data_IF_505101179681
#
_entry.id   IF_505101179681
#
_cell.length_a   1.000
_cell.length_b   1.000
_cell.length_c   1.000
_cell.angle_alpha   90.00
_cell.angle_beta   90.00
_cell.angle_gamma   90.00
#
_symmetry.space_group_name_H-M   'P 1'
#
loop_
_entity.id
_entity.type
_entity.pdbx_description
1 polymer ?
#
# COMPACT_ATOMS: atom_id res chain seq x y z
N UNK A 1 -25.17 -0.84 14.17
CA UNK A 1 -23.43 -1.08 14.18
C UNK A 1 -23.60 -1.69 13.03
N UNK A 2 -24.07 -3.67 12.97
CA UNK A 2 -23.52 -4.18 12.14
C UNK A 2 -24.00 -4.06 10.45
N UNK A 3 -25.23 -3.03 10.26
CA UNK A 3 -25.38 -3.06 9.38
C UNK A 3 -25.03 -1.59 8.34
N UNK A 4 -24.76 -0.55 9.74
CA UNK A 4 -23.75 0.29 9.20
C UNK A 4 -22.30 0.08 8.89
N UNK A 5 -22.18 -0.85 8.90
CA UNK A 5 -20.63 -1.16 8.79
C UNK A 5 -20.44 -2.04 8.15
N UNK A 6 -21.61 -2.70 7.67
CA UNK A 6 -21.77 -3.46 6.36
C UNK A 6 -21.79 -2.79 4.98
N UNK A 7 -22.44 -1.63 5.21
CA UNK A 7 -23.00 -0.82 4.11
C UNK A 7 -21.27 0.16 4.47
N UNK A 8 -20.56 0.95 5.36
CA UNK A 8 -19.55 1.60 4.93
C UNK A 8 -18.34 -0.01 4.01
N UNK A 9 -18.23 -0.52 4.77
CA UNK A 9 -17.34 -1.71 4.35
C UNK A 9 -17.45 -1.77 2.88
N UNK A 10 -18.64 -2.08 2.40
CA UNK A 10 -18.91 -2.51 0.84
C UNK A 10 -18.74 -1.19 0.12
N UNK A 11 -19.24 0.52 0.72
CA UNK A 11 -18.83 1.75 -0.10
C UNK A 11 -17.14 2.08 -0.15
N UNK A 12 -16.57 1.40 0.90
CA UNK A 12 -14.86 1.65 1.40
C UNK A 12 -14.10 0.94 0.14
N UNK A 13 -14.74 -0.66 0.00
CA UNK A 13 -14.21 -1.71 -0.72
C UNK A 13 -14.59 -1.18 -2.14
N UNK A 14 -15.72 -1.03 -2.84
CA UNK A 14 -15.89 -0.35 -4.23
C UNK A 14 -15.37 0.76 -4.77
N UNK A 15 -14.84 1.96 -3.98
CA UNK A 15 -13.83 2.96 -4.10
C UNK A 15 -12.59 2.12 -4.20
N UNK A 16 -11.80 1.54 -3.19
CA UNK A 16 -10.63 0.79 -2.81
C UNK A 16 -9.96 0.06 -4.09
N UNK A 17 -11.08 -0.56 -4.68
CA UNK A 17 -10.60 -1.16 -6.02
C UNK A 17 -9.96 0.03 -7.43
N UNK A 18 -10.89 0.93 -7.47
CA UNK A 18 -10.49 1.52 -8.82
C UNK A 18 -9.13 2.32 -8.24
N UNK A 19 -9.11 2.64 -6.75
CA UNK A 19 -8.01 3.28 -6.47
C UNK A 19 -6.52 2.38 -6.36
N UNK A 20 -6.59 1.15 -5.56
CA UNK A 20 -5.52 0.34 -6.14
C UNK A 20 -5.15 0.20 -7.12
N UNK A 21 -6.01 0.21 -8.06
CA UNK A 21 -5.20 -0.06 -9.63
C UNK A 21 -4.92 1.06 -10.05
N UNK A 22 -5.24 2.35 -10.07
CA UNK A 22 -4.84 3.54 -10.58
C UNK A 22 -3.40 3.87 -9.40
N UNK A 23 -3.44 3.94 -8.39
CA UNK A 23 -1.92 3.94 -8.28
C UNK A 23 -0.93 2.93 -8.22
N UNK A 24 -0.92 1.43 -8.53
CA UNK A 24 -0.08 0.65 -8.72
C UNK A 24 0.65 1.29 -10.43
N UNK A 25 -0.65 2.18 -10.93
CA UNK A 25 -0.18 2.45 -12.72
C UNK A 25 0.32 3.85 -12.20
N UNK A 26 0.44 4.52 -11.58
CA UNK A 26 1.35 5.86 -11.19
C UNK A 26 2.62 5.21 -10.34
N UNK A 27 2.66 3.88 -10.06
CA UNK A 27 4.34 3.37 -9.81
C UNK A 27 4.65 2.67 -10.28
N UNK A 28 4.26 2.64 -11.79
CA UNK A 28 4.65 1.88 -12.92
C UNK A 28 4.83 0.87 -12.79
N UNK A 29 3.47 0.04 -12.29
CA UNK A 29 3.16 -1.45 -11.83
C UNK A 29 2.30 -1.90 -12.64
N UNK A 30 2.25 -2.84 -12.95
CA UNK A 30 1.00 -3.51 -13.74
C UNK A 30 -0.32 -3.21 -12.66
N UNK A 31 -1.77 -2.55 -13.48
CA UNK A 31 -2.82 -2.11 -12.49
C UNK A 31 -3.00 -3.95 -11.29
N UNK A 32 -2.95 -4.97 -12.06
CA UNK A 32 -3.02 -5.99 -10.87
C UNK A 32 -2.83 -6.18 -9.43
N UNK A 33 -1.17 -5.89 -9.69
CA UNK A 33 -0.52 -5.53 -8.78
C UNK A 33 -0.73 -4.68 -6.92
N UNK A 34 -1.38 -3.44 -7.93
CA UNK A 34 -2.22 -2.36 -6.55
C UNK A 34 -3.35 -3.44 -5.53
N UNK A 35 -4.28 -4.57 -6.56
CA UNK A 35 -4.93 -5.32 -5.37
C UNK A 35 -4.16 -6.31 -4.70
N UNK A 36 -3.13 -7.03 -4.84
CA UNK A 36 -2.15 -8.26 -4.29
C UNK A 36 -1.76 -7.75 -3.01
N UNK A 37 -0.77 -5.87 -3.46
CA UNK A 37 -0.60 -5.28 -2.80
C UNK A 37 -1.33 -4.43 -1.31
N UNK A 38 -3.01 -4.42 -1.77
CA UNK A 38 -3.87 -3.66 -0.95
C UNK A 38 -4.31 -4.34 0.08
N UNK A 39 -4.37 -6.00 -0.22
CA UNK A 39 -5.11 -7.51 0.55
C UNK A 39 -4.04 -7.16 1.84
N UNK A 40 -3.30 -7.41 1.97
CA UNK A 40 -2.36 -7.87 3.07
C UNK A 40 -2.09 -6.71 4.37
N UNK A 41 -2.20 -5.08 3.92
CA UNK A 41 -2.69 -4.49 5.15
C UNK A 41 -3.51 -4.11 5.13
N UNK A 42 -4.67 -4.41 5.01
CA UNK A 42 -6.33 -4.54 4.80
C UNK A 42 -6.48 -5.65 6.10
N UNK A 43 -6.27 -6.58 5.99
CA UNK A 43 -6.21 -7.98 6.93
C UNK A 43 -5.21 -7.47 8.04
N UNK A 44 -4.05 -6.89 7.71
CA UNK A 44 -2.91 -7.12 9.39
C UNK A 44 -3.77 -6.18 9.71
N UNK A 45 -4.38 -4.83 9.44
CA UNK A 45 -5.13 -3.64 10.04
C UNK A 45 -6.13 -4.03 10.68
N UNK A 46 -6.76 -5.01 10.09
CA UNK A 46 -8.19 -5.32 11.00
C UNK A 46 -8.14 -6.00 12.11
N UNK A 47 -6.77 -6.83 12.05
CA UNK A 47 -6.35 -7.55 13.70
C UNK A 47 -5.98 -6.85 14.57
N UNK A 48 -4.76 -5.94 13.74
CA UNK A 48 -3.80 -5.32 14.81
C UNK A 48 -4.15 -3.84 14.87
N UNK A 49 -4.78 -3.30 14.26
CA UNK A 49 -5.61 -1.96 14.41
C UNK A 49 -5.81 -1.05 15.84
N UNK A 50 -5.40 0.10 15.96
CA UNK A 50 -6.26 0.69 17.42
C UNK A 50 -6.62 1.14 17.01
N UNK A 51 -6.87 2.13 16.07
CA UNK A 51 -8.19 3.48 15.51
C UNK A 51 -9.27 2.22 14.22
N UNK A 52 -10.60 2.33 14.73
CA UNK A 52 -11.68 1.62 14.13
C UNK A 52 -12.45 2.47 13.41
N UNK A 53 -11.37 3.51 13.00
CA UNK A 53 -11.91 4.68 12.30
C UNK A 53 -10.77 4.96 10.68
N UNK A 54 -9.62 4.64 11.11
CA UNK A 54 -8.77 4.55 10.34
C UNK A 54 -8.67 3.76 9.47
N UNK A 55 -8.82 4.23 8.12
CA UNK A 55 -8.76 3.39 7.17
C UNK A 55 -6.93 3.38 6.29
N UNK A 56 -6.69 1.95 6.64
CA UNK A 56 -5.23 1.92 5.64
C UNK A 56 -5.38 1.30 4.40
N UNK A 57 -4.70 1.99 2.88
CA UNK A 57 -5.16 1.81 2.12
C UNK A 57 -3.90 2.32 0.96
N UNK A 58 -3.88 1.79 -0.52
CA UNK A 58 -2.82 2.41 -1.20
C UNK A 58 -3.22 4.08 -1.18
N UNK A 59 -2.03 4.89 -1.34
CA UNK A 59 -1.75 6.15 -1.11
C UNK A 59 -0.65 6.66 -2.19
N UNK A 60 -1.35 7.91 -2.47
CA UNK A 60 -0.86 8.54 -4.16
C UNK A 60 0.49 8.78 -3.94
N UNK A 61 0.71 9.40 -2.47
CA UNK A 61 2.20 9.64 -2.44
C UNK A 61 3.22 8.84 -2.52
N UNK A 62 2.90 7.54 -1.83
CA UNK A 62 3.94 6.50 -1.83
C UNK A 62 4.05 5.75 -3.14
N UNK A 63 3.10 5.60 -4.22
CA UNK A 63 3.23 5.48 -5.49
C UNK A 63 3.92 6.07 -5.94
N UNK A 64 3.71 7.54 -6.23
CA UNK A 64 4.53 8.23 -6.77
C UNK A 64 6.17 8.66 -6.41
N UNK A 65 6.20 8.04 -4.75
CA UNK A 65 8.00 7.89 -4.62
C UNK A 65 8.43 6.74 -5.24
N UNK A 66 7.19 5.92 -4.69
CA UNK A 66 7.97 4.61 -5.35
C UNK A 66 8.68 4.24 -6.63
N UNK A 67 7.86 5.14 -7.75
CA UNK A 67 8.15 5.42 -9.07
C UNK A 67 9.52 6.30 -9.12
N UNK A 68 9.49 7.21 -8.68
CA UNK A 68 11.06 8.22 -8.65
C UNK A 68 11.81 7.81 -8.08
N UNK A 69 11.71 6.87 -7.24
CA UNK A 69 13.31 6.38 -6.61
C UNK A 69 13.47 5.05 -7.96
N UNK A 70 12.36 4.16 -8.55
CA UNK A 70 12.71 2.96 -8.96
C UNK A 70 13.14 3.34 -10.56
N UNK A 71 12.03 4.26 -11.10
CA UNK A 71 12.12 4.39 -12.78
C UNK A 71 13.78 4.91 -12.96
N UNK A 72 14.80 5.50 -12.09
CA UNK A 72 15.56 6.22 -12.63
C UNK A 72 16.67 4.75 -12.71
N UNK A 73 16.76 3.49 -11.91
CA UNK A 73 17.30 2.95 -11.05
C UNK A 73 16.93 2.04 -11.81
N UNK A 74 16.22 1.31 -12.46
CA UNK A 74 15.61 -0.23 -12.73
C UNK A 74 15.45 0.12 -14.38
N UNK A 75 14.87 1.13 -15.17
CA UNK A 75 14.64 1.55 -16.24
C UNK A 75 13.27 0.67 -15.93
N UNK A 76 12.20 1.27 -17.50
CA UNK A 76 11.24 0.45 -17.74
C UNK A 76 11.00 -0.32 -18.94
N UNK A 77 12.11 -1.32 -19.50
CA UNK A 77 11.87 -2.55 -20.30
C UNK A 77 11.71 -3.84 -19.58
N UNK A 78 12.00 -4.02 -18.44
CA UNK A 78 11.26 -5.45 -17.81
C UNK A 78 10.71 -5.10 -16.85
N UNK A 79 8.95 -5.11 -17.14
CA UNK A 79 8.32 -4.83 -15.84
C UNK A 79 8.05 -6.29 -14.77
N UNK A 80 8.89 -7.29 -15.05
CA UNK A 80 8.84 -9.01 -14.03
C UNK A 80 10.27 -7.68 -13.27
N UNK A 81 11.30 -7.60 -13.81
CA UNK A 81 12.07 -7.17 -12.47
C UNK A 81 11.77 -5.81 -12.15
N UNK A 82 11.11 -5.13 -12.64
CA UNK A 82 10.46 -3.66 -12.11
C UNK A 82 9.72 -4.00 -10.89
N UNK A 83 8.36 -4.82 -11.19
CA UNK A 83 7.56 -5.66 -10.06
C UNK A 83 8.78 -6.02 -8.40
N UNK A 84 10.18 -6.89 -9.17
CA UNK A 84 10.85 -7.36 -7.82
C UNK A 84 11.20 -6.21 -6.83
N UNK A 85 11.89 -5.39 -7.90
CA UNK A 85 12.50 -4.26 -6.68
C UNK A 85 11.42 -3.21 -6.51
N UNK A 86 10.22 -3.24 -6.48
CA UNK A 86 9.15 -2.60 -6.15
C UNK A 86 8.97 -3.09 -4.54
N UNK A 87 8.75 -4.60 -5.11
CA UNK A 87 8.35 -5.29 -3.63
C UNK A 87 9.93 -5.12 -2.96
N UNK A 88 11.20 -5.22 -2.83
CA UNK A 88 12.02 -5.26 -2.12
C UNK A 88 12.27 -4.03 -1.72
N UNK A 89 12.00 -2.50 -2.28
CA UNK A 89 11.73 -1.28 -1.63
C UNK A 89 10.26 -1.33 -0.63
N UNK A 90 9.18 -2.13 -0.89
CA UNK A 90 8.24 -1.83 -0.23
C UNK A 90 8.89 -2.73 1.42
N UNK A 91 9.20 -3.90 0.85
CA UNK A 91 9.85 -4.85 2.28
C UNK A 91 10.99 -3.81 3.25
N UNK A 92 11.70 -3.50 2.52
CA UNK A 92 12.95 -2.17 2.95
C UNK A 92 12.38 -1.50 3.96
N UNK A 93 11.27 -1.13 3.05
CA UNK A 93 10.63 0.67 4.40
C UNK A 93 10.01 -0.45 5.30
N UNK A 94 9.00 -1.09 4.90
CA UNK A 94 8.11 -2.11 5.87
C UNK A 94 9.56 -2.39 7.18
N UNK A 95 9.97 -3.15 7.30
CA UNK A 95 11.45 -2.94 8.48
C UNK A 95 11.78 -1.92 8.63
N UNK A 96 12.18 -0.92 8.26
CA UNK A 96 12.55 0.48 8.94
C UNK A 96 11.26 0.76 9.81
N UNK A 97 10.30 1.08 9.09
CA UNK A 97 9.45 1.18 9.57
C UNK A 97 8.55 0.46 11.09
N UNK A 98 8.97 -0.71 11.21
CA UNK A 98 8.89 -1.61 12.67
C UNK A 98 9.50 -1.19 13.53
N UNK A 99 10.95 -1.58 12.71
CA UNK A 99 12.30 -0.65 13.32
C UNK A 99 12.15 0.82 14.13
N UNK A 100 11.77 1.77 13.24
CA UNK A 100 11.20 3.18 13.80
C UNK A 100 10.38 2.41 15.19
N UNK A 101 9.34 2.20 14.57
CA UNK A 101 8.09 1.66 15.72
C UNK A 101 8.57 0.84 16.76
N UNK A 102 9.70 0.20 17.18
CA UNK A 102 10.10 -0.73 18.05
C UNK A 102 10.82 0.25 18.94
N UNK A 103 11.39 1.51 18.47
CA UNK A 103 12.20 2.70 19.16
C UNK A 103 10.96 3.86 19.78
N UNK A 104 9.92 3.47 19.03
CA UNK A 104 8.87 4.38 19.54
C UNK A 104 8.99 5.74 19.14
N UNK A 105 9.87 6.16 17.72
CA UNK A 105 10.07 7.22 17.11
C UNK A 105 8.79 7.91 16.86
N UNK A 106 7.51 7.57 16.65
CA UNK A 106 6.35 7.87 16.74
C UNK A 106 5.97 8.88 17.67
N UNK A 107 6.32 9.12 18.89
CA UNK A 107 6.41 10.04 19.80
C UNK A 107 6.80 11.20 20.16
N UNK A 108 8.15 11.60 19.20
CA UNK A 108 8.73 13.23 18.26
C UNK A 108 7.77 13.52 17.93
#
# INVERSE_FOLDING_TARGET
MLRGDLVAGLSVSAYLIPQALAYAALAGLSPIVGLWAALPPLLIYAILGSSRQLSIGPESTTALMTAAVLLPIVGGDDPVRYAVYAAVLAILVGILCLGAGFLRLGYL
#
